data_IF_589717126815
#
_entry.id   IF_589717126815
#
_cell.length_a   1.000
_cell.length_b   1.000
_cell.length_c   1.000
_cell.angle_alpha   90.00
_cell.angle_beta   90.00
_cell.angle_gamma   90.00
#
_symmetry.space_group_name_H-M   'P 1'
#
loop_
_entity.id
_entity.type
_entity.pdbx_description
1 polymer ?
#
# COMPACT_ATOMS: atom_id res chain seq x y z
N UNK A 1 10.67 -0.42 -7.65
CA UNK A 1 10.41 0.19 -5.65
C UNK A 1 11.55 -0.53 -5.39
N UNK A 2 12.23 -0.20 -4.35
CA UNK A 2 13.18 -0.67 -3.19
C UNK A 2 12.36 -0.67 -1.61
N UNK A 3 12.20 -1.04 -0.87
CA UNK A 3 12.20 -1.01 0.40
C UNK A 3 13.77 -1.01 1.49
N UNK A 4 13.05 0.31 1.69
CA UNK A 4 14.16 0.50 3.24
C UNK A 4 13.82 -0.34 4.70
N UNK A 5 15.23 -0.69 5.62
CA UNK A 5 15.44 -1.54 6.09
C UNK A 5 13.93 -1.66 7.11
N UNK A 6 13.85 -0.32 7.47
CA UNK A 6 12.82 0.22 8.25
C UNK A 6 11.25 -0.62 7.65
N UNK A 7 11.26 -0.33 5.98
CA UNK A 7 9.91 -0.52 5.92
C UNK A 7 9.98 -2.29 5.51
N UNK A 8 10.60 -3.02 5.56
CA UNK A 8 11.05 -4.10 5.46
C UNK A 8 10.97 -4.86 7.01
N UNK A 9 10.67 -3.90 8.19
CA UNK A 9 10.60 -4.45 9.07
C UNK A 9 9.37 -4.09 9.22
N UNK A 10 8.49 -3.03 9.08
CA UNK A 10 7.27 -2.85 9.62
C UNK A 10 6.58 -3.70 8.28
N UNK A 11 6.47 -4.24 7.66
CA UNK A 11 5.62 -4.97 6.41
C UNK A 11 6.07 -6.67 7.27
N UNK A 12 6.96 -6.68 7.27
CA UNK A 12 6.74 -8.58 8.47
C UNK A 12 6.05 -7.77 10.02
N UNK A 13 6.40 -6.93 10.73
CA UNK A 13 5.90 -6.96 11.71
C UNK A 13 4.05 -6.60 11.52
N UNK A 14 4.02 -5.86 10.72
CA UNK A 14 2.62 -5.87 10.01
C UNK A 14 1.70 -6.88 9.36
N UNK A 15 2.83 -7.90 9.03
CA UNK A 15 1.83 -9.16 7.96
C UNK A 15 1.53 -8.86 6.48
N UNK A 16 2.58 -7.69 6.10
CA UNK A 16 1.70 -7.12 4.79
C UNK A 16 2.76 -7.68 3.97
N UNK A 17 2.23 -8.73 2.95
CA UNK A 17 3.37 -9.22 1.77
C UNK A 17 3.71 -8.17 1.12
N UNK A 18 5.04 -8.33 0.35
CA UNK A 18 6.23 -7.53 -0.27
C UNK A 18 5.00 -7.96 -2.06
N UNK A 19 4.16 -8.40 -2.39
CA UNK A 19 3.20 -8.22 -3.59
C UNK A 19 1.97 -7.17 -3.32
N UNK A 20 1.60 -7.10 -1.87
CA UNK A 20 0.47 -6.02 -0.80
C UNK A 20 1.21 -4.21 -1.48
N UNK A 21 2.68 -4.33 -1.11
CA UNK A 21 3.23 -3.36 -0.93
C UNK A 21 3.52 -2.95 -2.34
N UNK A 22 3.73 -3.68 -3.70
CA UNK A 22 4.51 -3.71 -5.05
C UNK A 22 2.62 -3.21 -5.64
N UNK A 23 2.03 -3.69 -5.43
CA UNK A 23 0.77 -3.40 -5.90
C UNK A 23 -0.03 -2.20 -5.44
N UNK A 24 0.50 -1.71 -4.12
CA UNK A 24 0.39 0.38 -3.52
C UNK A 24 0.74 0.83 -4.35
N UNK A 25 2.29 0.39 -4.69
CA UNK A 25 3.44 0.83 -4.82
C UNK A 25 3.20 1.57 -6.65
N UNK A 26 2.56 0.43 -7.27
CA UNK A 26 1.70 0.78 -8.67
C UNK A 26 0.11 1.19 -9.00
N UNK A 27 -0.42 1.06 -7.81
CA UNK A 27 -2.18 1.57 -8.18
C UNK A 27 -2.41 2.18 -6.67
N UNK A 28 -1.77 2.40 -5.80
CA UNK A 28 -1.89 3.11 -4.83
C UNK A 28 -2.86 4.68 -4.66
N UNK A 29 -3.70 5.17 -4.12
CA UNK A 29 -4.21 6.57 -4.03
C UNK A 29 -3.29 7.69 -3.58
N UNK A 30 -2.62 8.39 -4.22
CA UNK A 30 -1.27 9.46 -3.79
C UNK A 30 -2.47 10.47 -2.75
N UNK A 31 -1.17 10.42 -1.27
CA UNK A 31 -1.69 11.53 -0.56
C UNK A 31 -0.92 12.40 0.20
N UNK A 32 -0.53 13.60 0.19
CA UNK A 32 0.44 14.20 1.02
C UNK A 32 0.47 14.00 2.15
N UNK A 33 2.41 13.53 2.65
CA UNK A 33 2.39 12.98 3.91
C UNK A 33 4.37 13.85 4.57
N UNK A 34 3.96 15.13 5.11
CA UNK A 34 5.17 15.45 5.57
C UNK A 34 6.42 15.90 4.73
N UNK A 35 5.85 16.09 3.00
CA UNK A 35 7.23 16.53 2.18
C UNK A 35 7.34 14.87 1.48
N UNK A 36 6.66 13.92 2.04
CA UNK A 36 6.90 12.43 0.98
C UNK A 36 5.41 12.22 0.40
N UNK A 37 5.48 11.26 -0.43
CA UNK A 37 4.29 10.74 -1.36
C UNK A 37 3.71 9.60 -0.20
N UNK A 38 2.62 9.73 -0.01
CA UNK A 38 1.99 8.57 1.07
C UNK A 38 0.89 7.90 -0.20
N UNK A 39 1.19 6.88 -0.18
CA UNK A 39 0.06 5.77 -1.18
C UNK A 39 -0.67 5.13 -0.31
N UNK A 40 -1.88 5.00 -1.11
CA UNK A 40 -3.16 4.30 -0.01
C UNK A 40 -3.70 3.48 -0.76
N UNK A 41 -4.35 2.07 0.12
CA UNK A 41 -4.92 1.02 -0.68
C UNK A 41 -6.28 1.12 -0.34
N UNK A 42 -6.85 2.14 -0.91
CA UNK A 42 -8.33 2.36 -0.93
C UNK A 42 -9.41 2.02 -1.73
N UNK A 43 -10.54 2.15 -1.84
CA UNK A 43 -11.31 1.69 -2.90
C UNK A 43 -11.11 2.16 -4.16
N UNK A 44 -10.36 3.40 -4.91
CA UNK A 44 -10.08 3.61 -6.11
C UNK A 44 -8.38 3.30 -6.20
N UNK A 45 -7.78 2.82 -5.64
CA UNK A 45 -6.52 2.20 -5.60
C UNK A 45 -6.98 0.77 -6.15
N UNK A 46 -8.22 -0.07 -5.73
CA UNK A 46 -8.66 -1.27 -5.66
C UNK A 46 -8.97 -1.06 -6.83
N UNK A 47 -9.89 -0.47 -7.35
CA UNK A 47 -11.01 0.05 -8.68
C UNK A 47 -9.52 -0.08 -9.82
N UNK A 48 -8.45 0.71 -10.07
CA UNK A 48 -7.31 1.45 -10.40
C UNK A 48 -6.89 -0.03 -10.71
N UNK A 49 -6.47 -1.10 -9.95
CA UNK A 49 -5.91 -2.72 -9.98
C UNK A 49 -7.03 -3.16 -10.35
N UNK A 50 -7.99 -3.30 -10.04
CA UNK A 50 -9.37 -4.40 -11.14
C UNK A 50 -8.75 -4.40 -12.61
N UNK A 51 -8.25 -3.10 -13.30
CA UNK A 51 -8.10 -2.82 -14.58
C UNK A 51 -7.26 -4.02 -15.24
N UNK A 52 -6.12 -4.17 -14.22
CA UNK A 52 -4.98 -5.01 -14.71
C UNK A 52 -4.76 -6.03 -13.83
N UNK A 53 -4.86 -6.66 -12.86
CA UNK A 53 -4.80 -8.00 -12.22
C UNK A 53 -6.07 -8.43 -12.39
N UNK A 54 -6.31 -9.90 -12.18
CA UNK A 54 -7.12 -10.63 -11.80
C UNK A 54 -8.08 -10.29 -10.62
N UNK A 55 -9.12 -10.78 -10.87
CA UNK A 55 -10.07 -11.01 -9.77
C UNK A 55 -9.66 -11.64 -8.39
N UNK A 56 -8.67 -12.86 -8.67
CA UNK A 56 -8.14 -13.53 -7.09
C UNK A 56 -7.60 -12.40 -6.77
N UNK A 57 -6.53 -11.55 -7.51
CA UNK A 57 -5.37 -10.81 -7.27
C UNK A 57 -5.83 -9.78 -6.02
N UNK A 58 -6.84 -9.02 -7.04
CA UNK A 58 -7.99 -7.90 -6.21
C UNK A 58 -8.43 -8.40 -5.05
N UNK A 59 -9.45 -9.78 -4.91
CA UNK A 59 -9.82 -10.16 -3.97
C UNK A 59 -8.52 -10.27 -2.82
N UNK A 60 -7.26 -10.62 -3.21
CA UNK A 60 -6.07 -10.71 -2.52
C UNK A 60 -6.09 -9.39 -1.63
N UNK A 61 -5.58 -8.19 -2.54
CA UNK A 61 -5.80 -6.99 -1.47
C UNK A 61 -6.77 -6.35 -1.13
N UNK A 62 -8.07 -7.14 -1.40
CA UNK A 62 -9.20 -6.48 -0.69
C UNK A 62 -8.83 -6.47 0.95
N UNK A 63 -8.04 -8.11 1.23
CA UNK A 63 -7.85 -8.09 2.69
C UNK A 63 -6.95 -7.01 3.40
N UNK A 64 -6.04 -6.41 2.71
CA UNK A 64 -5.51 -5.45 2.98
C UNK A 64 -5.56 -3.63 3.05
N UNK A 65 -7.06 -3.55 2.60
CA UNK A 65 -7.49 -2.41 2.40
C UNK A 65 -7.25 -1.46 3.65
N UNK A 66 -7.17 -0.44 3.55
CA UNK A 66 -6.25 0.75 4.44
C UNK A 66 -5.06 0.32 4.70
N UNK A 67 -4.55 -0.66 4.19
CA UNK A 67 -2.75 -0.29 4.08
C UNK A 67 -2.46 0.54 3.29
N UNK A 68 -0.90 1.34 3.67
CA UNK A 68 -0.50 2.55 3.15
C UNK A 68 1.24 2.61 3.04
N UNK A 69 1.76 3.18 2.56
CA UNK A 69 3.07 3.23 1.95
C UNK A 69 3.46 5.03 2.04
N UNK A 70 4.84 4.70 2.66
CA UNK A 70 5.45 6.39 2.88
C UNK A 70 6.90 6.05 1.75
N UNK A 71 6.75 7.39 0.59
CA UNK A 71 7.93 6.77 -0.49
C UNK A 71 8.72 7.82 -0.39
N UNK A 72 10.00 7.70 -0.86
CA UNK A 72 10.46 8.98 -1.38
C UNK A 72 11.00 8.38 -2.57
N UNK A 73 10.41 8.91 -3.36
CA UNK A 73 10.75 8.48 -4.90
C UNK A 73 10.57 7.21 -5.30
N UNK A 74 10.80 6.51 -5.55
CA UNK A 74 11.39 4.63 -5.70
C UNK A 74 11.43 4.00 -4.52
N UNK A 75 12.02 4.79 -3.53
CA UNK A 75 12.06 4.05 -1.69
C UNK A 75 11.03 4.11 -1.04
N UNK A 76 11.01 2.88 -0.42
CA UNK A 76 9.18 2.90 0.74
C UNK A 76 10.07 2.95 1.86
N UNK A 77 10.14 4.29 2.16
CA UNK A 77 10.18 4.35 3.65
C UNK A 77 9.90 3.66 4.94
N UNK A 78 8.22 3.73 4.73
CA UNK A 78 7.17 2.97 5.52
C UNK A 78 5.92 2.25 5.28
N UNK A 79 5.83 1.41 5.73
CA UNK A 79 4.46 0.47 5.47
C UNK A 79 3.83 0.31 6.84
N UNK A 80 2.35 0.62 6.37
CA UNK A 80 1.54 0.39 7.66
C UNK A 80 0.13 0.00 7.34
N UNK A 81 -0.85 -0.40 8.30
CA UNK A 81 -2.20 -0.58 8.06
C UNK A 81 -2.46 0.23 8.55
N UNK A 82 -3.62 1.36 8.77
CA UNK A 82 -4.82 2.08 9.72
C UNK A 82 -5.46 0.93 10.47
N UNK A 83 -5.20 0.89 11.82
CA UNK A 83 -5.98 -0.08 12.67
C UNK A 83 -7.62 0.19 13.19
N UNK A 84 -7.70 1.47 12.29
CA UNK A 84 -9.16 2.21 12.50
C UNK A 84 -9.36 2.09 10.46
N UNK A 85 -10.58 1.36 11.01
CA UNK A 85 -11.57 1.48 9.43
C UNK A 85 -11.91 3.25 9.62
N UNK A 86 -11.22 3.52 8.88
CA UNK A 86 -11.89 5.52 8.43
C UNK A 86 -12.49 5.03 7.60
N UNK A 87 -14.09 4.53 7.55
CA UNK A 87 -15.19 4.54 6.28
C UNK A 87 -14.89 6.26 7.14
N UNK A 88 -15.33 6.58 5.32
CA UNK A 88 -15.64 7.67 5.00
C UNK A 88 -16.43 7.54 3.41
#
# INVERSE_FOLDING_TARGET
>A
MHLSQHATHRAIQRSIPVSVIEAIFDFGTDYPSRGLIGLRLDRQALDLAADVLTATEVGRLRRYAGAYLIAAGDCVVTVARATRRHIH
#
